data_IF_612317236804
#
_entry.id   IF_612317236804
#
_cell.length_a   1.000
_cell.length_b   1.000
_cell.length_c   1.000
_cell.angle_alpha   90.00
_cell.angle_beta   90.00
_cell.angle_gamma   90.00
#
_symmetry.space_group_name_H-M   'P 1'
#
loop_
_entity.id
_entity.type
_entity.pdbx_description
1 polymer ?
#
# COMPACT_ATOMS: atom_id res chain seq x y z
N UNK A 1 13.47 3.99 -1.14
CA UNK A 1 11.85 3.87 -0.16
C UNK A 1 11.29 2.47 -0.59
N UNK A 2 11.07 2.16 0.44
CA UNK A 2 10.53 0.40 0.56
C UNK A 2 9.25 0.42 0.53
N UNK A 3 8.50 -0.21 -0.44
CA UNK A 3 6.97 0.45 -0.63
C UNK A 3 6.27 -1.14 -0.95
N UNK A 4 5.41 -1.36 -0.08
CA UNK A 4 4.65 -3.09 0.18
C UNK A 4 3.30 -2.70 -0.10
N UNK A 5 2.69 -3.97 -0.78
CA UNK A 5 1.21 -3.55 -0.94
C UNK A 5 0.28 -5.05 -0.69
N UNK A 6 -0.27 -4.74 0.37
CA UNK A 6 -1.29 -6.43 0.58
C UNK A 6 -2.47 -6.33 0.54
N UNK A 7 -2.79 -7.56 0.12
CA UNK A 7 -4.78 -7.66 -0.11
C UNK A 7 -5.22 -7.71 1.00
N UNK A 8 -5.83 -7.23 1.84
CA UNK A 8 -6.70 -7.65 3.25
C UNK A 8 -7.77 -9.19 2.77
N UNK A 9 -8.10 -9.19 1.69
CA UNK A 9 -8.48 -10.33 0.86
C UNK A 9 -8.31 -11.44 0.93
N UNK A 10 -6.60 -11.68 0.73
CA UNK A 10 -5.82 -12.97 0.58
C UNK A 10 -5.99 -13.77 1.58
N UNK A 11 -6.13 -14.96 1.37
CA UNK A 11 -6.34 -16.61 2.51
C UNK A 11 -5.06 -16.23 3.30
N UNK A 12 -4.01 -15.63 3.37
CA UNK A 12 -3.31 -15.46 4.61
C UNK A 12 -3.49 -14.63 5.35
N UNK A 13 -4.19 -13.59 5.44
CA UNK A 13 -4.37 -12.77 5.88
C UNK A 13 -6.21 -12.18 6.36
N UNK A 14 -7.11 -13.39 5.35
CA UNK A 14 -8.42 -12.55 5.43
C UNK A 14 -9.42 -13.33 6.40
N UNK A 15 -9.57 -13.63 7.50
CA UNK A 15 -9.92 -14.46 8.53
C UNK A 15 -9.48 -13.36 9.65
N UNK A 16 -8.53 -12.91 9.77
CA UNK A 16 -8.17 -11.95 10.61
C UNK A 16 -8.28 -10.52 10.11
N UNK A 17 -8.25 -10.61 9.11
CA UNK A 17 -8.89 -9.02 8.15
C UNK A 17 -10.02 -8.42 8.39
N UNK A 18 -10.88 -10.09 8.61
CA UNK A 18 -12.59 -9.23 8.70
C UNK A 18 -12.71 -9.19 9.72
N UNK A 19 -12.07 -9.46 11.41
CA UNK A 19 -12.65 -9.10 12.63
C UNK A 19 -11.13 -7.89 13.14
N UNK A 20 -10.18 -7.77 12.72
CA UNK A 20 -9.10 -6.59 13.03
C UNK A 20 -8.62 -5.85 11.83
N UNK A 21 -9.35 -4.74 12.38
CA UNK A 21 -8.57 -4.01 10.87
C UNK A 21 -7.08 -3.01 10.71
N UNK A 22 -6.62 -3.55 9.72
CA UNK A 22 -5.08 -3.12 9.26
C UNK A 22 -4.24 -4.35 9.53
N UNK A 23 -5.16 -5.36 10.47
CA UNK A 23 -4.24 -6.19 10.50
C UNK A 23 -3.08 -6.75 9.22
N UNK A 24 -3.67 -6.57 8.34
CA UNK A 24 -2.66 -7.22 6.72
C UNK A 24 -1.69 -5.97 6.86
N UNK A 25 -1.86 -4.65 7.33
CA UNK A 25 -0.71 -4.00 6.98
C UNK A 25 0.41 -4.00 7.92
N UNK A 26 -0.17 -4.36 9.60
CA UNK A 26 0.60 -5.05 10.36
C UNK A 26 1.65 -6.36 10.35
N UNK A 27 0.87 -6.56 9.22
CA UNK A 27 1.66 -8.03 8.71
C UNK A 27 2.41 -7.83 7.71
N UNK A 28 1.89 -6.77 7.04
CA UNK A 28 3.03 -7.19 5.06
C UNK A 28 4.41 -5.58 6.42
N UNK A 29 3.96 -5.02 7.26
CA UNK A 29 5.34 -4.31 7.72
C UNK A 29 5.83 -5.24 8.63
N UNK A 30 5.67 -5.72 9.50
CA UNK A 30 6.49 -7.27 10.17
C UNK A 30 7.23 -7.75 9.34
N UNK A 31 6.97 -8.21 8.09
CA UNK A 31 7.12 -9.08 7.10
C UNK A 31 8.54 -8.60 6.70
N UNK A 32 8.13 -7.09 6.41
CA UNK A 32 9.47 -6.39 5.85
C UNK A 32 10.66 -5.63 6.63
N UNK A 33 10.18 -5.73 8.08
CA UNK A 33 11.40 -6.06 9.31
C UNK A 33 11.80 -7.04 9.41
N UNK A 34 11.61 -8.08 9.48
CA UNK A 34 12.15 -9.35 9.74
C UNK A 34 13.20 -9.43 8.90
N UNK A 35 12.99 -9.22 7.50
CA UNK A 35 13.75 -9.50 6.09
C UNK A 35 14.86 -8.10 6.52
N UNK A 36 14.35 -7.07 6.29
CA UNK A 36 15.41 -5.71 6.14
C UNK A 36 15.86 -5.38 7.52
N UNK A 37 15.50 -5.29 8.53
CA UNK A 37 15.83 -4.18 9.86
C UNK A 37 17.05 -4.49 9.98
N UNK A 38 17.92 -5.52 10.34
CA UNK A 38 19.17 -5.79 10.69
C UNK A 38 20.16 -5.38 9.45
N UNK A 39 19.94 -5.92 8.38
CA UNK A 39 21.09 -5.34 7.42
C UNK A 39 20.53 -3.86 7.24
N UNK A 40 19.90 -3.44 6.60
CA UNK A 40 19.54 -1.99 6.98
C UNK A 40 20.47 -1.00 8.06
N UNK A 41 20.30 -1.79 9.20
CA UNK A 41 20.74 -1.34 10.29
C UNK A 41 21.94 -1.05 10.34
N UNK A 42 22.65 -2.52 9.92
CA UNK A 42 24.24 -2.51 9.87
C UNK A 42 24.96 -1.89 8.77
N UNK A 43 23.80 -0.87 7.63
CA UNK A 43 24.63 0.06 7.06
C UNK A 43 24.57 1.28 7.51
N UNK A 44 23.89 1.56 8.32
CA UNK A 44 23.47 2.67 8.43
C UNK A 44 22.22 3.36 8.03
N UNK A 45 21.19 2.78 7.33
CA UNK A 45 20.24 3.15 7.00
C UNK A 45 18.97 2.90 7.94
N UNK A 46 18.48 4.07 7.64
CA UNK A 46 16.90 3.70 8.48
C UNK A 46 16.32 3.63 7.58
N UNK A 47 15.58 2.11 8.03
CA UNK A 47 14.62 1.18 7.16
C UNK A 47 12.82 1.61 8.06
N UNK A 48 11.74 2.22 7.04
CA UNK A 48 11.05 1.94 7.58
C UNK A 48 9.82 1.53 6.11
N UNK A 49 9.08 0.87 5.97
CA UNK A 49 8.64 0.28 5.10
C UNK A 49 7.06 0.99 5.15
N UNK A 50 7.04 1.46 3.41
CA UNK A 50 5.16 1.72 3.93
C UNK A 50 4.40 0.76 2.93
N UNK A 51 3.64 0.38 4.12
CA UNK A 51 2.61 -0.52 4.10
C UNK A 51 1.42 0.10 3.52
N UNK A 52 0.70 -0.33 2.32
CA UNK A 52 -0.63 0.00 1.98
C UNK A 52 -1.52 -1.27 1.78
N UNK A 53 -2.63 -1.17 2.15
CA UNK A 53 -3.77 -2.49 1.62
C UNK A 53 -4.16 -1.74 -0.13
N UNK A 54 -4.42 -3.23 -0.62
CA UNK A 54 -5.33 -3.14 -2.17
C UNK A 54 -6.75 -2.13 -2.14
N UNK A 55 -7.28 -2.31 -0.99
CA UNK A 55 -8.49 -1.33 -0.76
C UNK A 55 -8.21 0.04 0.01
N UNK A 56 -7.18 0.66 -0.04
CA UNK A 56 -6.62 2.03 0.67
C UNK A 56 -6.49 2.29 1.66
N UNK A 57 -6.31 1.44 2.20
CA UNK A 57 -5.59 1.63 3.67
C UNK A 57 -4.19 1.95 4.14
N UNK A 58 -3.48 2.59 4.48
CA UNK A 58 -1.91 2.76 5.17
C UNK A 58 -1.84 2.32 6.62
N UNK A 59 -0.86 1.77 6.54
CA UNK A 59 -0.49 1.74 8.10
C UNK A 59 0.42 2.57 8.37
N UNK A 60 0.04 3.14 10.07
CA UNK A 60 -0.02 4.37 10.91
C UNK A 60 1.82 4.89 10.27
N UNK A 61 2.81 3.91 10.13
CA UNK A 61 3.63 5.05 10.23
C UNK A 61 4.14 4.81 8.72
N UNK A 62 3.44 4.64 7.66
CA UNK A 62 3.67 5.36 6.15
C UNK A 62 2.78 6.36 5.86
N UNK A 63 1.55 6.58 7.05
CA UNK A 63 1.05 7.77 6.50
C UNK A 63 1.72 9.16 7.29
N UNK A 64 2.64 8.65 8.56
CA UNK A 64 3.43 9.56 9.29
C UNK A 64 4.69 10.06 8.30
N UNK A 65 5.02 8.89 7.44
CA UNK A 65 6.11 9.55 6.68
C UNK A 65 5.49 10.39 5.26
N UNK A 66 4.30 9.85 4.90
CA UNK A 66 3.71 10.80 3.63
C UNK A 66 3.15 12.22 4.17
N UNK A 67 3.06 12.13 5.30
CA UNK A 67 2.21 13.50 6.03
C UNK A 67 3.87 14.31 6.05
N UNK A 68 4.72 13.77 6.48
CA UNK A 68 5.98 14.28 6.35
C UNK A 68 6.37 15.18 4.85
N UNK A 69 6.11 14.06 4.07
CA UNK A 69 6.58 14.47 2.81
C UNK A 69 5.76 15.90 1.89
N UNK A 70 4.63 15.70 2.05
CA UNK A 70 3.62 16.21 2.02
C UNK A 70 3.92 17.81 2.34
N UNK A 71 3.91 17.84 4.07
CA UNK A 71 4.55 19.12 4.78
C UNK A 71 5.94 19.70 3.91
N UNK A 72 6.81 18.49 3.86
CA UNK A 72 8.04 19.09 3.42
C UNK A 72 8.24 20.03 1.91
N UNK A 73 7.12 18.84 1.04
CA UNK A 73 6.71 20.04 -0.49
C UNK A 73 6.01 20.88 -0.33
N UNK A 74 5.24 21.33 0.92
CA UNK A 74 4.44 22.94 0.72
C UNK A 74 4.94 23.60 1.40
N UNK A 75 5.91 23.22 2.40
CA UNK A 75 6.93 24.36 2.77
C UNK A 75 8.04 25.14 1.70
N UNK A 76 8.38 23.93 0.88
CA UNK A 76 9.13 24.50 -0.32
C UNK A 76 9.25 24.57 -1.23
N UNK A 77 7.32 24.67 -1.38
CA UNK A 77 6.86 25.48 -2.63
C UNK A 77 6.18 27.09 -2.32
N UNK A 78 6.03 27.40 -1.20
CA UNK A 78 5.48 28.14 -0.35
C UNK A 78 3.82 28.55 -0.52
N UNK A 79 3.60 27.14 -0.57
CA UNK A 79 1.95 26.53 -1.06
C UNK A 79 1.09 26.06 0.83
N UNK A 80 0.32 26.02 0.83
CA UNK A 80 -0.37 25.38 2.08
C UNK A 80 0.04 23.66 2.00
N UNK A 81 0.97 23.88 3.33
CA UNK A 81 1.36 22.43 3.60
C UNK A 81 0.35 21.26 3.90
N UNK A 82 -1.40 21.67 4.48
CA UNK A 82 -2.41 20.76 4.64
C UNK A 82 -3.10 20.53 3.33
N UNK A 83 -2.99 21.26 2.23
CA UNK A 83 -3.51 21.48 0.71
C UNK A 83 -2.61 20.37 0.18
N UNK A 84 -1.90 20.55 0.19
CA UNK A 84 -0.19 20.04 -0.76
C UNK A 84 -0.33 18.45 -0.25
N UNK A 85 -0.55 18.10 1.24
CA UNK A 85 -0.84 17.08 1.84
C UNK A 85 -1.91 16.26 1.46
N UNK A 86 -2.89 16.63 1.88
CA UNK A 86 -4.62 16.42 0.92
C UNK A 86 -4.62 15.51 -0.54
N UNK A 87 -3.89 16.40 -1.05
CA UNK A 87 -3.45 16.40 -2.75
C UNK A 87 -2.74 15.30 -3.07
N UNK A 88 -1.41 14.91 -2.19
CA UNK A 88 -0.68 13.62 -2.42
C UNK A 88 -1.31 12.37 -1.67
N UNK A 89 -2.34 12.54 -0.78
CA UNK A 89 -3.03 11.39 -0.68
C UNK A 89 -4.17 11.30 -1.44
N UNK A 90 -4.76 12.07 -2.09
CA UNK A 90 -5.93 11.59 -3.19
C UNK A 90 -5.07 11.52 -4.47
N UNK A 91 -3.68 11.88 -5.02
CA UNK A 91 -3.14 11.17 -5.96
C UNK A 91 -2.43 9.53 -5.81
N UNK A 92 -2.54 9.37 -4.48
CA UNK A 92 -2.20 7.99 -4.66
C UNK A 92 -3.10 7.33 -3.92
N UNK A 93 -4.12 7.48 -3.65
CA UNK A 93 -5.77 6.80 -3.76
C UNK A 93 -6.32 6.60 -5.60
N UNK A 94 -5.70 7.48 -6.34
CA UNK A 94 -6.38 7.54 -7.79
C UNK A 94 -5.01 6.75 -8.14
N UNK A 95 -3.91 6.45 -7.95
CA UNK A 95 -2.97 5.65 -8.24
C UNK A 95 -3.06 4.22 -8.32
N UNK A 96 -3.94 3.90 -6.72
CA UNK A 96 -4.21 2.83 -5.94
C UNK A 96 -5.01 2.32 -7.15
N UNK A 97 -6.29 2.98 -7.12
CA UNK A 97 -7.10 2.44 -7.74
C UNK A 97 -7.38 2.33 -9.62
N UNK A 98 -6.68 3.50 -9.95
CA UNK A 98 -5.91 2.47 -11.28
C UNK A 98 -5.33 1.57 -11.44
N UNK A 99 -4.65 1.79 -10.81
CA UNK A 99 -3.62 0.26 -10.58
C UNK A 99 -4.71 -1.25 -10.48
N UNK A 100 -5.14 -1.11 -9.48
CA UNK A 100 -6.17 -2.33 -9.21
C UNK A 100 -7.14 -2.61 -10.44
N UNK A 101 -7.88 -0.98 -11.10
CA UNK A 101 -8.64 -1.77 -12.35
C UNK A 101 -7.23 -2.21 -13.60
N UNK A 102 -6.35 -1.95 -13.31
CA UNK A 102 -5.26 -2.31 -14.44
C UNK A 102 -5.27 -4.13 -14.37
N UNK A 103 -5.11 -3.92 -13.38
CA UNK A 103 -5.02 -5.58 -12.74
C UNK A 103 -6.26 -6.31 -13.28
N UNK A 104 -7.34 -5.64 -13.33
CA UNK A 104 -8.72 -6.63 -13.42
C UNK A 104 -8.55 -6.70 -15.29
N UNK A 105 -8.57 -5.55 -15.54
CA UNK A 105 -8.39 -5.87 -17.05
C UNK A 105 -7.78 -6.06 -17.72
N UNK A 106 -6.39 -6.65 -17.54
CA UNK A 106 -5.07 -7.16 -17.65
C UNK A 106 -5.14 -8.78 -17.53
N UNK A 107 -6.39 -9.41 -16.60
CA UNK A 107 -6.15 -10.42 -16.39
C UNK A 107 -7.19 -11.47 -17.70
N UNK A 108 -6.37 -12.10 -17.59
CA UNK A 108 -6.86 -13.33 -18.67
C UNK A 108 -6.89 -14.45 -18.04
N UNK A 109 -8.35 -14.63 -18.63
CA UNK A 109 -8.56 -16.22 -17.86
C UNK A 109 -7.67 -17.37 -17.90
N UNK A 110 -7.36 -17.97 -17.43
CA UNK A 110 -6.56 -19.21 -17.46
C UNK A 110 -7.31 -20.40 -17.87
N UNK A 111 -9.06 -20.07 -17.83
CA UNK A 111 -9.54 -21.10 -18.13
C UNK A 111 -10.11 -21.08 -19.73
N UNK A 112 -9.87 -22.69 -20.38
CA UNK A 112 -11.09 -22.41 -22.15
C UNK A 112 -12.11 -21.78 -21.82
N UNK A 113 -12.36 -21.34 -22.73
CA UNK A 113 -13.95 -20.38 -22.66
C UNK A 113 -14.98 -21.60 -22.72
N UNK A 114 -14.69 -22.81 -23.01
CA UNK A 114 -15.79 -24.10 -22.66
C UNK A 114 -16.54 -24.37 -21.35
N UNK A 115 -15.85 -23.81 -20.26
CA UNK A 115 -16.88 -24.49 -18.45
C UNK A 115 -18.18 -23.11 -18.39
N UNK A 116 -17.95 -21.81 -19.74
CA UNK A 116 -19.30 -20.93 -19.16
C UNK A 116 -20.09 -21.13 -20.53
N UNK A 117 -21.42 -22.93 -20.24
CA UNK A 117 -22.22 -22.41 -20.48
C UNK A 117 -22.93 -21.73 -22.16
N UNK A 118 -22.52 -22.98 -23.20
CA UNK A 118 -23.37 -22.76 -24.47
C UNK A 118 -23.94 -24.01 -24.88
N UNK A 119 -25.11 -24.68 -24.79
CA UNK A 119 -26.22 -25.08 -25.74
C UNK A 119 -26.99 -24.34 -25.44
#
# INVERSE_FOLDING_TARGET
MDVTVISPLQQLTLDRSASDRGYALLFAEERKYIVHFEDCRRNGIFFQPLAMETLGGWSQKAVSVLRSIGRHLGLRRGLDTLEVTQHLFQRLSVCLWRANAHMWLSRSPSLPPTVDGNI
#
